data_IF_522994389730
#
_entry.id   IF_522994389730
#
_cell.length_a   1.000
_cell.length_b   1.000
_cell.length_c   1.000
_cell.angle_alpha   90.00
_cell.angle_beta   90.00
_cell.angle_gamma   90.00
#
_symmetry.space_group_name_H-M   'P 1'
#
loop_
_entity.id
_entity.type
_entity.pdbx_description
1 polymer ?
#
# COMPACT_ATOMS: atom_id res chain seq x y z
N UNK A 1 3.90 7.47 -14.12
CA UNK A 1 2.95 6.94 -13.73
C UNK A 1 2.68 6.60 -12.60
N UNK A 2 2.11 6.29 -11.79
CA UNK A 2 2.38 5.98 -10.52
C UNK A 2 1.20 4.81 -10.11
N UNK A 3 1.35 3.71 -9.73
CA UNK A 3 0.21 2.92 -9.32
C UNK A 3 0.16 2.54 -7.61
N UNK A 4 -0.87 2.58 -6.76
CA UNK A 4 -1.07 2.28 -5.70
C UNK A 4 -2.37 1.10 -5.76
N UNK A 5 -2.38 0.34 -4.65
CA UNK A 5 -3.06 -0.70 -4.33
C UNK A 5 -4.12 -0.50 -3.44
N UNK A 6 -5.38 -0.51 -2.76
CA UNK A 6 -5.93 -0.27 -1.68
C UNK A 6 -7.06 -1.06 -1.64
N UNK A 7 -7.74 -1.85 -0.64
CA UNK A 7 -8.75 -2.19 -0.40
C UNK A 7 -9.87 -1.40 0.05
N UNK A 8 -10.94 -1.60 -0.80
CA UNK A 8 -12.16 -0.96 -0.13
C UNK A 8 -12.91 -1.12 1.26
N UNK A 9 -12.77 -0.22 1.49
CA UNK A 9 -13.91 -0.34 3.03
C UNK A 9 -15.40 -0.43 2.64
N UNK A 10 -15.71 -1.67 2.78
CA UNK A 10 -17.32 -1.36 1.95
C UNK A 10 -18.37 -1.11 3.17
N UNK A 11 -17.73 -0.98 4.88
CA UNK A 11 -18.82 -0.72 5.31
C UNK A 11 -18.71 0.73 6.22
N UNK A 12 -18.61 1.74 5.50
CA UNK A 12 -18.73 3.19 5.70
C UNK A 12 -18.00 3.19 7.29
N UNK A 13 -16.65 3.16 7.46
CA UNK A 13 -15.93 3.58 8.49
C UNK A 13 -15.81 4.89 7.64
N UNK A 14 -15.32 5.45 8.88
CA UNK A 14 -15.26 7.38 8.64
C UNK A 14 -14.55 7.71 7.30
N UNK A 15 -15.38 8.23 6.90
CA UNK A 15 -15.03 8.91 5.05
C UNK A 15 -13.96 9.95 5.11
N UNK A 16 -13.33 10.31 6.42
CA UNK A 16 -12.56 11.54 6.74
C UNK A 16 -11.26 10.88 6.22
N UNK A 17 -10.89 9.81 6.07
CA UNK A 17 -9.44 9.33 4.98
C UNK A 17 -9.49 8.00 4.44
N UNK A 18 -10.70 8.58 3.60
CA UNK A 18 -11.06 7.49 2.46
C UNK A 18 -9.49 7.43 1.56
N UNK A 19 -8.56 8.49 0.95
CA UNK A 19 -7.42 8.62 0.84
C UNK A 19 -6.25 7.76 1.15
N UNK A 20 -6.55 7.08 2.70
CA UNK A 20 -5.83 6.35 3.25
C UNK A 20 -6.20 5.18 3.69
N UNK A 21 -6.99 4.74 2.86
CA UNK A 21 -7.39 3.28 2.70
C UNK A 21 -6.40 2.58 2.71
N UNK A 22 -6.63 1.51 3.78
CA UNK A 22 -5.36 0.38 3.76
C UNK A 22 -5.11 -0.15 2.55
N UNK A 23 -3.86 -0.52 2.40
CA UNK A 23 -2.93 -1.54 1.63
C UNK A 23 -2.75 -2.70 1.90
N UNK A 24 -2.27 -3.78 0.55
CA UNK A 24 -2.76 -4.70 1.08
C UNK A 24 -1.70 -5.25 1.86
N UNK A 25 -0.52 -4.80 2.19
CA UNK A 25 0.43 -5.10 2.92
C UNK A 25 -0.37 -5.35 4.61
N UNK A 26 -0.74 -4.38 5.05
CA UNK A 26 -1.57 -4.29 6.12
C UNK A 26 -2.70 -5.41 6.50
N UNK A 27 -3.48 -5.53 5.06
CA UNK A 27 -4.51 -6.50 4.79
C UNK A 27 -3.81 -8.45 5.08
N UNK A 28 -2.97 -8.38 4.91
CA UNK A 28 -2.31 -9.55 4.37
C UNK A 28 -1.57 -9.87 5.61
N UNK A 29 -0.92 -8.59 6.64
CA UNK A 29 -0.18 -9.01 7.53
C UNK A 29 -1.31 -9.72 8.74
N UNK A 30 -2.64 -8.84 8.54
CA UNK A 30 -3.94 -9.14 9.52
C UNK A 30 -4.16 -10.49 9.02
N UNK A 31 -4.46 -10.94 7.78
CA UNK A 31 -5.04 -12.03 7.41
C UNK A 31 -4.27 -12.90 7.92
N UNK A 32 -2.48 -13.17 7.89
CA UNK A 32 -1.71 -14.12 8.24
C UNK A 32 -1.40 -14.05 9.52
N UNK A 33 -1.80 -13.30 10.45
CA UNK A 33 -1.85 -13.03 12.22
C UNK A 33 -3.39 -13.55 12.51
N UNK A 34 -4.46 -13.68 12.14
CA UNK A 34 -5.72 -13.52 12.48
C UNK A 34 -6.02 -15.26 12.12
N UNK A 35 -5.40 -15.80 11.36
CA UNK A 35 -5.84 -16.84 10.45
C UNK A 35 -4.84 -18.27 11.06
N UNK A 36 -5.38 -19.51 11.09
CA UNK A 36 -4.70 -20.41 11.59
C UNK A 36 -3.74 -21.32 10.31
N UNK A 37 -2.77 -20.75 10.40
CA UNK A 37 -1.85 -20.19 9.09
C UNK A 37 -0.87 -21.78 9.23
N UNK A 38 -1.23 -22.83 10.00
CA UNK A 38 -0.09 -23.67 10.12
C UNK A 38 0.19 -24.67 9.13
N UNK A 39 -1.07 -24.90 8.58
CA UNK A 39 -1.25 -25.70 7.28
C UNK A 39 -1.87 -25.17 6.03
N UNK A 40 -2.05 -23.91 5.48
CA UNK A 40 -2.87 -23.03 5.05
C UNK A 40 -2.02 -22.56 3.79
N UNK A 41 -1.55 -23.41 2.83
CA UNK A 41 -0.37 -23.04 2.02
C UNK A 41 -0.54 -21.05 1.30
N UNK A 42 -2.19 -20.88 0.98
CA UNK A 42 -2.59 -19.26 1.04
C UNK A 42 -1.70 -19.10 2.31
N UNK A 43 -1.70 -18.67 3.38
CA UNK A 43 -1.48 -17.57 4.47
C UNK A 43 0.37 -18.23 4.35
N UNK A 44 0.63 -19.21 4.28
CA UNK A 44 2.47 -19.36 4.24
C UNK A 44 2.83 -18.58 3.26
N UNK A 45 2.05 -18.44 1.79
CA UNK A 45 2.63 -17.84 0.76
C UNK A 45 2.39 -16.24 1.16
N UNK A 46 1.48 -15.99 1.71
CA UNK A 46 1.09 -14.22 2.52
C UNK A 46 2.41 -13.86 3.10
N UNK A 47 2.99 -14.81 3.70
CA UNK A 47 4.12 -14.84 4.91
C UNK A 47 5.59 -14.72 4.02
N UNK A 48 5.65 -15.38 3.43
CA UNK A 48 6.83 -15.34 1.75
C UNK A 48 6.89 -14.09 1.72
N UNK A 49 5.65 -13.71 0.57
CA UNK A 49 5.46 -11.98 0.31
C UNK A 49 6.21 -10.99 1.24
N UNK A 50 5.68 -11.35 1.87
CA UNK A 50 5.90 -10.07 3.22
C UNK A 50 6.90 -9.93 3.60
N UNK A 51 7.10 -11.15 4.19
CA UNK A 51 9.34 -11.35 4.22
C UNK A 51 10.06 -10.87 2.92
N UNK A 52 9.99 -10.85 2.21
CA UNK A 52 10.56 -10.56 0.48
C UNK A 52 10.16 -8.89 0.85
N UNK A 53 9.13 -8.34 0.65
CA UNK A 53 9.03 -6.73 0.67
C UNK A 53 9.44 -6.30 2.05
N UNK A 54 9.98 -6.91 3.18
CA UNK A 54 10.64 -6.64 4.20
C UNK A 54 12.55 -6.14 4.24
N UNK A 55 12.49 -7.29 3.14
CA UNK A 55 14.10 -7.42 2.75
C UNK A 55 14.13 -6.51 1.85
N UNK A 56 13.20 -6.84 0.55
CA UNK A 56 13.55 -5.46 -0.36
C UNK A 56 13.55 -4.29 -0.75
N UNK A 57 12.36 -3.74 -0.21
CA UNK A 57 11.45 -2.84 -0.06
C UNK A 57 11.87 -1.46 0.52
N UNK A 58 13.20 -0.48 0.39
CA UNK A 58 13.12 0.50 1.51
C UNK A 58 11.60 1.07 2.28
N UNK A 59 11.95 1.12 3.50
CA UNK A 59 10.99 2.29 4.02
C UNK A 59 11.49 3.62 3.75
N UNK A 60 10.15 4.15 3.71
CA UNK A 60 10.89 5.73 3.13
C UNK A 60 10.67 6.41 4.45
N UNK A 61 11.86 7.44 4.26
CA UNK A 61 12.34 7.99 5.50
C UNK A 61 11.68 8.95 5.70
N UNK A 62 10.87 9.72 4.83
CA UNK A 62 9.94 10.86 4.56
C UNK A 62 8.13 10.47 4.30
N UNK A 63 7.51 10.33 5.23
CA UNK A 63 6.21 10.24 5.49
C UNK A 63 5.14 10.84 5.82
N UNK A 64 5.43 12.23 6.23
CA UNK A 64 4.94 13.35 6.94
C UNK A 64 5.59 14.74 6.31
N UNK A 65 4.91 16.21 6.76
CA UNK A 65 5.35 17.19 6.58
C UNK A 65 4.85 18.16 7.74
N UNK A 66 5.56 19.14 8.13
CA UNK A 66 5.83 20.08 9.08
C UNK A 66 4.52 21.14 8.72
N UNK A 67 3.64 21.80 8.07
CA UNK A 67 2.74 23.08 8.32
C UNK A 67 1.77 23.52 9.51
N UNK A 68 2.11 24.77 9.58
CA UNK A 68 1.43 25.33 10.14
C UNK A 68 1.47 25.23 11.65
N UNK A 69 2.64 24.92 12.03
CA UNK A 69 3.39 23.97 13.51
C UNK A 69 2.95 22.67 13.44
N UNK A 70 2.14 21.80 12.65
CA UNK A 70 2.24 20.54 13.10
C UNK A 70 2.67 19.76 12.04
N UNK A 71 2.51 18.43 12.57
CA UNK A 71 3.43 17.37 11.42
C UNK A 71 2.09 16.69 11.23
N UNK A 72 1.94 16.26 9.34
CA UNK A 72 0.98 16.21 8.91
C UNK A 72 1.41 14.17 8.13
N UNK A 73 0.83 13.27 8.64
CA UNK A 73 1.14 11.85 8.49
C UNK A 73 0.77 11.31 7.45
N UNK A 74 0.13 12.09 6.47
CA UNK A 74 -0.96 11.86 4.85
C UNK A 74 -0.35 11.57 4.08
N UNK A 75 1.05 11.67 4.08
CA UNK A 75 1.23 11.10 2.86
C UNK A 75 1.80 9.44 2.29
N UNK A 76 0.78 9.43 0.82
CA UNK A 76 0.88 8.55 0.43
C UNK A 76 1.73 7.86 -0.10
N UNK A 77 2.10 6.25 -0.28
CA UNK A 77 3.00 5.84 -1.29
C UNK A 77 2.50 5.40 -2.83
N UNK A 78 3.50 5.27 -3.40
CA UNK A 78 3.25 4.94 -4.82
C UNK A 78 3.71 4.03 -5.01
N UNK A 79 3.90 2.94 -6.14
CA UNK A 79 4.97 2.29 -6.83
C UNK A 79 5.23 3.26 -8.25
N UNK A 80 6.17 3.43 -8.38
CA UNK A 80 6.99 3.46 -10.09
C UNK A 80 6.24 2.18 -10.83
N UNK A 81 6.12 2.92 -12.32
CA UNK A 81 5.81 2.09 -12.94
C UNK A 81 6.80 1.18 -13.74
N UNK A 82 8.34 1.99 -13.58
CA UNK A 82 9.13 1.25 -13.82
C UNK A 82 9.77 0.44 -12.71
N UNK A 83 8.94 -0.19 -11.53
CA UNK A 83 9.48 -0.76 -10.68
C UNK A 83 9.01 -2.08 -10.81
N UNK A 84 9.42 -2.99 -11.94
CA UNK A 84 8.88 -3.99 -12.58
C UNK A 84 8.88 -5.52 -11.60
N UNK A 85 9.96 -5.25 -10.74
CA UNK A 85 10.09 -6.82 -9.97
C UNK A 85 9.18 -6.53 -8.48
N UNK A 86 9.28 -5.05 -8.54
CA UNK A 86 8.15 -4.87 -7.01
C UNK A 86 6.40 -5.00 -7.11
N UNK A 87 6.81 -4.51 -8.52
CA UNK A 87 4.81 -4.75 -9.06
C UNK A 87 5.06 -6.17 -9.11
N UNK A 88 5.22 -7.15 -9.88
CA UNK A 88 5.63 -8.89 -10.21
C UNK A 88 4.75 -9.26 -8.68
N UNK A 89 5.71 -8.90 -7.67
CA UNK A 89 5.56 -9.64 -6.22
C UNK A 89 4.23 -8.75 -5.40
N UNK A 90 4.70 -7.35 -5.84
CA UNK A 90 3.10 -7.05 -5.35
C UNK A 90 1.56 -7.72 -5.83
N UNK A 91 1.50 -8.04 -7.52
CA UNK A 91 0.41 -9.00 -7.73
C UNK A 91 0.21 -10.12 -7.44
N UNK A 92 1.36 -10.28 -6.83
CA UNK A 92 1.33 -12.18 -6.05
C UNK A 92 0.69 -11.96 -5.02
N UNK A 93 1.27 -11.24 -4.03
CA UNK A 93 0.69 -10.88 -2.87
C UNK A 93 -0.87 -10.49 -2.99
N UNK A 94 -1.42 -9.26 -4.04
CA UNK A 94 -2.64 -9.15 -4.09
C UNK A 94 -3.29 -10.32 -4.60
N UNK A 95 -3.18 -11.08 -5.48
CA UNK A 95 -3.74 -12.59 -5.66
C UNK A 95 -4.14 -13.49 -4.50
N UNK A 96 -3.22 -13.32 -3.56
CA UNK A 96 -3.16 -14.27 -2.29
C UNK A 96 -4.13 -13.53 -1.51
N UNK A 97 -4.23 -12.37 -1.18
CA UNK A 97 -5.05 -11.50 -0.77
C UNK A 97 -6.84 -11.91 -0.99
N UNK A 98 -6.72 -11.38 -2.70
CA UNK A 98 -8.38 -11.42 -3.20
C UNK A 98 -8.46 -13.52 -3.12
N UNK A 99 -7.82 -14.22 -3.05
CA UNK A 99 -8.31 -15.55 -2.98
C UNK A 99 -8.50 -15.72 -1.16
N UNK A 100 -8.11 -14.65 -0.33
CA UNK A 100 -8.80 -14.90 0.88
C UNK A 100 -9.80 -14.07 0.94
N UNK A 101 -10.79 -13.88 -0.40
CA UNK A 101 -11.73 -13.35 -0.25
C UNK A 101 -12.33 -11.48 -0.20
N UNK A 102 -10.66 -10.37 -0.17
CA UNK A 102 -10.17 -9.48 0.02
C UNK A 102 -10.12 -8.59 -1.29
N UNK A 103 -11.20 -8.06 -1.57
CA UNK A 103 -11.18 -7.16 -2.82
C UNK A 103 -10.23 -6.16 -3.13
N UNK A 104 -8.99 -6.04 -4.37
CA UNK A 104 -8.04 -4.80 -4.29
C UNK A 104 -8.26 -4.53 -5.47
N UNK A 105 -8.00 -2.87 -5.11
CA UNK A 105 -8.31 -2.02 -6.17
C UNK A 105 -6.95 -1.64 -6.45
N UNK A 106 -6.69 -1.48 -7.92
CA UNK A 106 -5.69 -1.02 -8.10
C UNK A 106 -5.96 0.55 -9.31
N UNK A 107 -4.97 1.69 -8.39
CA UNK A 107 -5.35 3.19 -9.03
C UNK A 107 -3.91 3.56 -9.53
N UNK A 108 -3.71 4.35 -10.58
CA UNK A 108 -3.08 4.48 -11.64
C UNK A 108 -3.50 6.20 -11.20
N UNK A 109 -1.97 7.46 -11.66
CA UNK A 109 -2.16 8.22 -11.32
C UNK A 109 -0.39 9.09 -11.76
N UNK A 110 -0.67 10.00 -13.15
CA UNK A 110 0.36 10.86 -13.19
C UNK A 110 0.44 11.99 -12.04
N UNK A 111 -0.56 12.50 -11.18
CA UNK A 111 -0.31 13.35 -10.15
C UNK A 111 -0.45 13.16 -9.22
N UNK A 112 0.33 12.67 -8.32
CA UNK A 112 -0.16 12.18 -6.67
C UNK A 112 0.03 13.32 -5.65
N UNK A 113 0.69 14.70 -6.01
CA UNK A 113 0.76 15.78 -5.54
C UNK A 113 2.18 15.54 -5.06
N UNK A 114 2.38 16.61 -3.78
CA UNK A 114 3.72 16.58 -3.20
C UNK A 114 5.02 15.91 -3.30
N UNK A 115 5.78 15.94 -3.70
CA UNK A 115 7.01 14.55 -3.12
C UNK A 115 7.22 14.94 -2.01
N UNK A 116 7.12 13.93 -1.29
CA UNK A 116 8.09 13.94 0.03
C UNK A 116 9.33 13.06 0.20
N UNK A 117 9.36 12.46 -0.35
CA UNK A 117 10.15 11.00 -0.90
C UNK A 117 10.07 10.51 -2.03
N UNK A 118 11.11 9.66 -2.94
CA UNK A 118 11.15 9.12 -3.85
C UNK A 118 12.59 8.50 -3.49
N UNK A 119 12.69 6.86 -4.37
CA UNK A 119 13.71 6.04 -3.97
C UNK A 119 13.03 5.35 -5.55
N UNK A 120 14.07 4.43 -5.88
CA UNK A 120 14.21 3.54 -7.21
C UNK A 120 12.67 2.89 -7.51
N UNK A 121 12.26 2.34 -6.27
CA UNK A 121 10.96 1.47 -6.43
C UNK A 121 9.50 2.39 -6.05
N UNK A 122 9.62 3.20 -5.49
CA UNK A 122 8.66 4.24 -4.77
C UNK A 122 8.48 5.62 -4.65
N UNK A 123 7.84 6.50 -4.62
CA UNK A 123 8.08 7.68 -3.84
C UNK A 123 6.67 7.78 -2.60
N UNK A 124 6.36 8.51 -2.15
CA UNK A 124 5.60 8.93 -1.19
C UNK A 124 5.36 10.58 -1.58
N UNK A 125 4.12 11.38 -1.41
CA UNK A 125 3.52 11.77 -2.14
C UNK A 125 2.02 12.32 -0.74
N UNK A 126 2.51 13.59 -0.61
CA UNK A 126 1.41 14.25 -0.21
C UNK A 126 0.29 14.73 -0.99
N UNK A 127 -0.96 14.57 -1.22
CA UNK A 127 -2.04 14.45 -1.84
C UNK A 127 -2.63 15.84 -1.71
N UNK A 128 -3.15 16.38 -2.96
CA UNK A 128 -3.73 17.98 -3.61
C UNK A 128 -5.20 17.81 -3.48
N UNK A 129 -5.75 18.31 -3.69
CA UNK A 129 -6.94 18.77 -4.21
C UNK A 129 -7.36 17.79 -5.51
N UNK A 130 -6.62 17.65 -6.13
CA UNK A 130 -6.85 16.92 -7.44
C UNK A 130 -6.34 15.07 -7.36
N UNK A 131 -5.73 14.74 -6.45
CA UNK A 131 -5.02 13.73 -6.21
C UNK A 131 -5.44 12.97 -5.01
N UNK A 132 -6.66 13.27 -4.68
CA UNK A 132 -7.68 12.28 -4.13
C UNK A 132 -8.44 10.80 -4.43
N UNK A 133 -7.44 9.96 -4.22
CA UNK A 133 -8.78 8.50 -4.75
C UNK A 133 -8.54 7.78 -3.93
#
# INVERSE_FOLDING_TARGET
MYLRFTVPTEHGGTVTRARLAPGPFRIASDLYWDGEHDCDPVLIALRRELDWFNDELPVPKRVSVKARGRWWSDGICWFRDGAREMLAHMEALVSLVEECGVPVERNWTRSPGQLLYRDRWQIVAMPDRHSIH
#
